data_IF_707395639640
#
_entry.id   IF_707395639640
#
_cell.length_a   1.000
_cell.length_b   1.000
_cell.length_c   1.000
_cell.angle_alpha   90.00
_cell.angle_beta   90.00
_cell.angle_gamma   90.00
#
_symmetry.space_group_name_H-M   'P 1'
#
loop_
_entity.id
_entity.type
_entity.pdbx_description
1 polymer ?
#
# COMPACT_ATOMS: atom_id res chain seq x y z
N UNK A 1 35.74 19.44 20.05
CA UNK A 1 35.26 18.16 20.34
C UNK A 1 33.90 18.30 18.70
N UNK A 2 34.05 16.86 18.27
CA UNK A 2 33.36 16.56 17.40
C UNK A 2 32.64 15.11 17.11
N UNK A 3 31.89 14.33 15.96
CA UNK A 3 31.98 12.99 15.74
C UNK A 3 33.34 12.36 15.72
N UNK A 4 34.48 13.11 15.12
CA UNK A 4 35.72 12.19 14.66
C UNK A 4 36.65 12.87 16.24
N UNK A 5 36.43 13.54 16.98
CA UNK A 5 37.09 13.78 17.59
C UNK A 5 36.39 13.91 19.27
N UNK A 6 35.47 12.91 19.70
CA UNK A 6 34.56 13.17 20.55
C UNK A 6 35.03 13.16 22.44
N UNK A 7 36.25 12.99 22.33
CA UNK A 7 36.48 13.48 23.73
C UNK A 7 37.70 14.35 23.95
N UNK A 8 38.44 14.81 25.05
CA UNK A 8 39.32 15.82 24.68
C UNK A 8 39.31 16.85 26.22
N UNK A 9 40.48 17.83 26.46
CA UNK A 9 40.56 18.36 27.93
C UNK A 9 40.94 19.77 27.37
N UNK A 10 40.50 20.31 28.00
CA UNK A 10 40.97 22.17 27.88
C UNK A 10 41.14 22.62 29.24
N UNK A 11 42.18 23.47 29.48
CA UNK A 11 42.55 24.20 30.83
C UNK A 11 42.12 25.54 30.86
N UNK A 12 40.89 25.91 31.77
CA UNK A 12 40.55 27.41 32.31
C UNK A 12 41.77 27.84 33.47
N UNK A 13 42.78 28.55 32.84
CA UNK A 13 43.61 29.29 33.69
C UNK A 13 42.96 30.08 34.85
N UNK A 14 43.56 29.95 35.91
CA UNK A 14 43.35 30.58 37.06
C UNK A 14 44.39 32.05 37.05
N UNK A 15 44.07 32.74 37.70
CA UNK A 15 45.19 34.09 37.73
C UNK A 15 45.85 33.39 38.90
N UNK A 16 46.49 32.71 39.97
CA UNK A 16 46.53 32.28 40.88
C UNK A 16 47.46 30.69 40.71
N UNK A 17 47.05 30.39 39.81
CA UNK A 17 47.92 29.44 39.56
C UNK A 17 47.34 27.33 39.71
N UNK A 18 46.24 27.68 40.09
CA UNK A 18 45.10 26.43 40.21
C UNK A 18 44.13 26.33 39.23
N UNK A 19 45.00 25.91 37.90
CA UNK A 19 43.89 25.85 36.93
C UNK A 19 42.97 24.57 36.94
N UNK A 20 41.79 24.62 36.51
CA UNK A 20 40.69 23.64 36.40
C UNK A 20 40.72 23.18 34.84
N UNK A 21 40.48 21.37 34.91
CA UNK A 21 40.71 20.70 34.07
C UNK A 21 39.20 20.61 33.64
N UNK A 22 38.85 20.90 32.30
CA UNK A 22 37.36 20.72 32.03
C UNK A 22 37.69 19.63 31.02
N UNK A 23 36.95 18.78 31.54
CA UNK A 23 36.87 16.89 30.32
C UNK A 23 35.43 17.09 29.66
N UNK A 24 35.74 17.26 28.50
CA UNK A 24 34.73 17.21 27.66
C UNK A 24 34.19 15.59 27.11
N UNK A 25 33.62 15.37 27.06
CA UNK A 25 33.06 13.86 26.28
C UNK A 25 31.63 14.03 25.60
N UNK A 26 31.42 13.88 24.10
CA UNK A 26 30.43 14.25 23.08
C UNK A 26 30.03 12.36 22.52
N UNK A 27 29.14 12.17 23.04
CA UNK A 27 28.51 10.77 22.58
C UNK A 27 27.56 11.20 21.03
N UNK A 28 28.03 10.08 20.22
CA UNK A 28 27.32 10.18 18.74
C UNK A 28 26.01 9.26 19.18
N UNK A 29 25.14 9.89 18.72
CA UNK A 29 23.98 8.66 18.88
C UNK A 29 23.62 7.50 17.40
N UNK A 30 23.10 6.24 17.91
CA UNK A 30 22.93 6.04 16.29
C UNK A 30 21.88 6.63 15.64
N UNK A 31 22.14 5.91 14.11
CA UNK A 31 21.35 6.83 13.44
C UNK A 31 19.74 6.52 13.89
N UNK A 32 18.82 7.34 13.19
CA UNK A 32 17.69 7.28 13.10
C UNK A 32 17.22 5.63 12.38
N UNK A 33 16.02 5.05 13.45
CA UNK A 33 15.11 4.02 13.28
C UNK A 33 14.73 4.51 11.53
N UNK A 34 15.19 3.40 10.90
CA UNK A 34 14.34 3.13 9.48
C UNK A 34 13.37 2.15 9.47
N UNK A 35 11.87 2.51 8.91
CA UNK A 35 10.87 1.79 8.83
C UNK A 35 10.77 2.13 7.45
N UNK A 36 9.89 0.77 6.72
CA UNK A 36 9.23 0.97 5.18
C UNK A 36 7.98 0.98 5.50
N UNK A 37 7.20 1.86 4.70
CA UNK A 37 5.63 1.65 4.32
C UNK A 37 5.58 0.95 2.99
N UNK A 38 5.53 -0.03 2.53
CA UNK A 38 5.24 -0.50 1.05
C UNK A 38 4.19 -1.20 1.37
N UNK A 39 3.14 -0.47 0.57
CA UNK A 39 1.44 -0.51 0.09
C UNK A 39 1.36 -0.84 -0.98
N UNK A 40 0.17 -1.69 -1.56
CA UNK A 40 -0.37 -2.30 -3.06
C UNK A 40 -1.34 -1.45 -2.99
N UNK A 41 -2.22 -0.91 -3.85
CA UNK A 41 -2.97 0.27 -3.39
C UNK A 41 -3.88 0.16 -5.40
N UNK A 42 -5.58 0.23 -5.43
CA UNK A 42 -5.89 0.26 -6.69
C UNK A 42 -6.12 1.87 -6.93
N UNK A 43 -5.79 1.70 -8.57
CA UNK A 43 -5.83 2.83 -9.06
C UNK A 43 -6.69 4.24 -9.06
N UNK A 44 -6.08 4.98 -8.45
CA UNK A 44 -6.84 6.31 -7.86
C UNK A 44 -7.34 6.37 -6.44
N UNK A 45 -6.31 5.32 -5.77
CA UNK A 45 -6.06 5.46 -4.52
C UNK A 45 -5.21 6.62 -3.99
N UNK A 46 -5.12 6.95 -1.99
CA UNK A 46 -4.16 7.56 -1.77
C UNK A 46 -4.18 7.62 -0.56
N UNK A 47 -2.94 7.19 -0.35
CA UNK A 47 -2.33 7.18 0.99
C UNK A 47 -1.95 8.33 1.77
N UNK A 48 -2.32 8.85 3.01
CA UNK A 48 -1.67 10.50 3.82
C UNK A 48 -1.15 9.84 4.80
N UNK A 49 0.20 10.41 5.09
CA UNK A 49 0.90 10.00 5.99
C UNK A 49 0.89 11.40 6.17
N UNK A 50 1.29 12.19 7.35
CA UNK A 50 1.40 13.43 7.95
C UNK A 50 1.13 14.43 7.38
N UNK A 51 -0.43 14.23 6.29
CA UNK A 51 -0.37 15.47 6.28
C UNK A 51 0.31 15.97 4.59
N UNK A 52 1.31 14.80 4.18
CA UNK A 52 1.63 14.64 2.70
C UNK A 52 0.64 13.57 2.09
N UNK A 53 0.31 13.85 1.15
CA UNK A 53 -0.87 12.59 0.26
C UNK A 53 0.27 12.01 -0.62
N UNK A 54 0.03 10.83 -0.96
CA UNK A 54 0.79 9.86 -1.42
C UNK A 54 -0.08 9.60 -2.61
N UNK A 55 0.00 9.26 -3.73
CA UNK A 55 -0.71 8.87 -4.95
C UNK A 55 0.30 7.94 -6.03
N UNK A 56 -0.88 7.78 -7.35
CA UNK A 56 0.01 7.52 -8.84
C UNK A 56 1.06 8.41 -9.44
N UNK A 57 0.34 9.63 -8.89
CA UNK A 57 1.61 11.00 -9.62
C UNK A 57 2.35 10.65 -8.60
N UNK A 58 3.02 10.49 -6.93
CA UNK A 58 3.34 10.94 -6.11
C UNK A 58 3.44 9.33 -5.00
N UNK A 59 4.09 8.25 -5.82
CA UNK A 59 3.88 7.21 -5.51
C UNK A 59 4.78 6.77 -4.23
N UNK A 60 5.92 8.07 -3.95
CA UNK A 60 7.15 7.74 -3.32
C UNK A 60 7.77 8.34 -2.47
N UNK A 61 8.21 8.38 -1.30
CA UNK A 61 8.77 9.62 -0.72
C UNK A 61 9.42 9.27 0.62
N UNK A 62 10.25 10.29 1.39
CA UNK A 62 10.41 9.83 3.11
C UNK A 62 9.93 10.91 3.79
N UNK A 63 9.56 10.89 4.67
CA UNK A 63 9.14 11.40 6.05
C UNK A 63 9.48 11.31 7.70
N UNK A 64 10.03 12.61 8.36
CA UNK A 64 10.75 12.33 9.14
C UNK A 64 9.76 12.74 10.46
N UNK A 65 9.71 11.45 11.18
CA UNK A 65 8.92 11.56 12.79
C UNK A 65 9.76 11.97 13.83
N UNK A 66 9.31 13.48 14.30
CA UNK A 66 10.62 13.61 15.48
C UNK A 66 9.81 13.44 17.14
N UNK A 67 10.15 12.48 17.62
CA UNK A 67 9.69 11.89 18.93
C UNK A 67 9.53 12.85 19.98
N UNK A 68 8.30 13.38 20.62
CA UNK A 68 8.11 14.04 21.27
C UNK A 68 8.63 14.17 22.73
N UNK A 69 9.52 13.54 22.87
CA UNK A 69 10.56 13.20 24.16
C UNK A 69 11.77 13.58 24.03
N UNK A 70 12.31 14.93 24.37
CA UNK A 70 13.64 15.43 24.85
C UNK A 70 15.12 14.33 24.64
N UNK A 71 14.92 13.99 23.00
CA UNK A 71 16.21 13.96 22.23
C UNK A 71 16.28 13.27 20.79
N UNK A 72 16.10 13.72 20.28
CA UNK A 72 17.03 13.27 18.93
C UNK A 72 16.49 11.95 18.38
N UNK A 73 15.32 11.23 18.45
CA UNK A 73 15.00 10.41 18.23
C UNK A 73 14.02 10.27 17.19
N UNK A 74 14.91 10.66 16.02
CA UNK A 74 13.46 11.23 14.65
C UNK A 74 13.82 9.61 14.05
N UNK A 75 12.25 9.03 13.42
CA UNK A 75 12.26 7.97 12.92
C UNK A 75 11.84 8.92 11.50
N UNK A 76 13.29 8.22 10.39
CA UNK A 76 13.05 8.08 8.93
C UNK A 76 11.80 7.19 8.40
N UNK A 77 11.09 7.39 7.58
CA UNK A 77 9.90 6.55 7.15
C UNK A 77 10.47 6.85 5.55
N UNK A 78 10.40 5.45 5.08
CA UNK A 78 10.33 5.03 3.35
C UNK A 78 8.95 5.03 2.98
N UNK A 79 8.13 5.68 1.81
CA UNK A 79 6.72 5.20 1.95
C UNK A 79 6.94 4.97 0.38
N UNK A 80 6.73 3.62 -0.27
CA UNK A 80 6.71 2.67 -1.47
C UNK A 80 5.32 2.68 -1.77
N UNK A 81 4.67 3.14 -3.10
CA UNK A 81 3.38 2.53 -2.95
C UNK A 81 3.38 1.97 -4.74
N UNK A 82 2.53 0.99 -4.81
CA UNK A 82 2.51 0.12 -5.75
C UNK A 82 0.93 0.20 -5.80
N UNK A 83 0.83 0.82 -7.57
CA UNK A 83 -0.94 0.64 -8.17
C UNK A 83 -0.74 -0.38 -8.67
N UNK A 84 -1.52 -1.14 -8.55
CA UNK A 84 -2.26 -2.81 -9.37
C UNK A 84 -3.76 -2.30 -10.38
N UNK A 85 -3.75 -2.48 -11.50
CA UNK A 85 -5.12 -2.58 -12.16
C UNK A 85 -5.69 -4.23 -11.76
N UNK A 86 -6.62 -4.10 -11.58
CA UNK A 86 -7.63 -5.67 -11.90
C UNK A 86 -8.12 -5.43 -12.81
N UNK A 87 -8.09 -6.60 -13.41
CA UNK A 87 -8.54 -6.92 -15.01
C UNK A 87 -9.16 -8.26 -15.23
N UNK A 88 -10.08 -8.42 -15.59
CA UNK A 88 -11.13 -9.93 -15.31
C UNK A 88 -11.86 -10.26 -16.91
N UNK A 89 -11.18 -11.69 -17.24
CA UNK A 89 -11.57 -12.10 -18.60
C UNK A 89 -13.25 -12.76 -18.25
N UNK A 90 -13.99 -11.37 -18.98
CA UNK A 90 -15.22 -12.53 -18.84
C UNK A 90 -16.03 -13.23 -20.63
N UNK A 91 -16.65 -14.34 -20.72
CA UNK A 91 -17.55 -14.71 -21.52
C UNK A 91 -18.60 -15.21 -21.05
N UNK A 92 -19.27 -15.60 -22.16
CA UNK A 92 -21.06 -15.60 -22.52
C UNK A 92 -20.72 -16.73 -23.25
N UNK A 93 -21.98 -17.73 -22.13
CA UNK A 93 -22.83 -18.83 -23.18
C UNK A 93 -24.33 -17.86 -23.31
N UNK A 94 -24.60 -18.18 -24.71
CA UNK A 94 -25.92 -17.17 -25.22
C UNK A 94 -26.88 -18.35 -24.88
N UNK A 95 -28.03 -18.01 -24.59
CA UNK A 95 -29.39 -18.54 -24.67
C UNK A 95 -29.78 -19.26 -26.14
N UNK A 96 -30.50 -20.62 -25.94
CA UNK A 96 -30.95 -21.31 -27.50
C UNK A 96 -32.08 -21.43 -27.40
N UNK A 97 -32.60 -21.65 -28.84
CA UNK A 97 -34.21 -21.87 -28.96
C UNK A 97 -34.49 -23.04 -28.03
N UNK A 98 -34.09 -23.88 -27.66
CA UNK A 98 -34.33 -25.09 -26.84
C UNK A 98 -33.78 -24.37 -25.04
N UNK A 99 -32.78 -23.76 -24.95
CA UNK A 99 -32.37 -23.32 -23.64
C UNK A 99 -32.72 -22.06 -23.52
N UNK A 100 -33.71 -21.65 -22.68
CA UNK A 100 -34.22 -20.21 -22.83
C UNK A 100 -33.30 -19.41 -21.60
N UNK A 101 -31.88 -19.54 -20.95
CA UNK A 101 -31.48 -19.18 -20.57
C UNK A 101 -29.64 -19.01 -20.82
N UNK A 102 -28.77 -18.27 -20.39
CA UNK A 102 -27.37 -18.13 -20.32
C UNK A 102 -27.16 -17.99 -19.45
N UNK A 103 -25.14 -18.30 -19.75
CA UNK A 103 -24.40 -17.67 -18.77
C UNK A 103 -23.16 -17.19 -18.75
N UNK A 104 -23.11 -16.44 -17.73
CA UNK A 104 -21.67 -15.41 -17.74
C UNK A 104 -20.71 -16.39 -16.98
N UNK A 105 -19.87 -16.56 -17.77
CA UNK A 105 -18.09 -17.22 -17.65
C UNK A 105 -17.01 -16.59 -17.22
N UNK A 106 -16.77 -15.99 -15.75
CA UNK A 106 -15.29 -15.97 -15.32
C UNK A 106 -14.52 -16.49 -15.81
N UNK A 107 -13.22 -16.40 -17.46
CA UNK A 107 -12.22 -16.89 -17.52
C UNK A 107 -11.20 -16.77 -16.64
N UNK A 108 -10.51 -15.74 -15.90
CA UNK A 108 -9.95 -15.19 -15.04
C UNK A 108 -9.51 -13.91 -14.69
N UNK A 109 -8.73 -13.81 -13.83
CA UNK A 109 -8.58 -12.62 -13.03
C UNK A 109 -6.69 -12.43 -13.48
N UNK A 110 -6.36 -10.96 -13.67
CA UNK A 110 -4.94 -10.75 -13.89
C UNK A 110 -4.97 -9.33 -12.94
N UNK A 111 -4.06 -8.99 -13.03
CA UNK A 111 -3.02 -7.46 -12.25
C UNK A 111 -2.81 -7.80 -10.94
N UNK A 112 -3.95 -6.84 -9.84
CA UNK A 112 -3.98 -7.24 -8.28
C UNK A 112 -3.89 -8.60 -7.77
N UNK A 113 -3.10 -9.08 -6.92
CA UNK A 113 -3.30 -10.41 -6.15
C UNK A 113 -4.68 -10.42 -5.52
N UNK A 114 -4.72 -11.98 -5.82
CA UNK A 114 -6.54 -12.57 -5.17
C UNK A 114 -5.69 -12.71 -3.99
N UNK A 115 -6.50 -13.42 -2.83
CA UNK A 115 -7.84 -14.31 -3.72
C UNK A 115 -8.79 -13.29 -4.23
N UNK A 116 -9.82 -13.74 -5.34
CA UNK A 116 -10.79 -13.38 -6.05
C UNK A 116 -12.19 -13.67 -5.50
N UNK A 117 -13.08 -12.61 -6.03
CA UNK A 117 -14.64 -12.82 -5.47
C UNK A 117 -15.20 -12.27 -6.75
N UNK A 118 -16.31 -12.65 -7.17
CA UNK A 118 -17.08 -11.98 -8.16
C UNK A 118 -18.82 -11.74 -7.59
N UNK A 119 -19.55 -10.62 -8.41
CA UNK A 119 -20.73 -10.63 -8.08
C UNK A 119 -21.30 -10.09 -9.42
N UNK A 120 -22.88 -10.37 -9.24
CA UNK A 120 -23.48 -10.15 -10.53
C UNK A 120 -24.78 -8.70 -10.02
N UNK A 121 -24.75 -7.97 -11.09
CA UNK A 121 -25.72 -6.64 -10.64
C UNK A 121 -25.91 -6.45 -9.19
N UNK A 122 -25.05 -6.33 -8.29
CA UNK A 122 -24.74 -5.57 -6.93
C UNK A 122 -25.30 -6.88 -5.95
N UNK A 123 -25.20 -8.21 -6.44
CA UNK A 123 -25.53 -9.01 -5.16
C UNK A 123 -23.87 -9.38 -4.88
N UNK A 124 -24.49 -9.89 -3.46
CA UNK A 124 -22.77 -10.37 -2.55
C UNK A 124 -21.91 -10.80 -3.61
N UNK A 125 -20.56 -10.50 -3.31
CA UNK A 125 -19.55 -11.12 -3.59
C UNK A 125 -19.18 -12.28 -3.13
N UNK A 126 -19.49 -13.33 -3.75
CA UNK A 126 -18.53 -14.69 -3.67
C UNK A 126 -17.19 -15.25 -4.01
N UNK A 127 -16.65 -16.00 -3.16
CA UNK A 127 -15.43 -16.28 -3.43
C UNK A 127 -15.01 -17.20 -4.59
N UNK A 128 -13.59 -17.08 -5.68
CA UNK A 128 -13.33 -17.41 -6.38
C UNK A 128 -12.52 -18.59 -6.06
N UNK A 129 -12.95 -19.91 -5.71
CA UNK A 129 -11.93 -21.03 -6.10
C UNK A 129 -10.87 -21.55 -7.16
N UNK A 130 -11.72 -22.07 -8.31
CA UNK A 130 -11.06 -21.88 -9.28
C UNK A 130 -11.64 -21.60 -10.70
N UNK A 131 -11.12 -20.99 -11.85
CA UNK A 131 -11.41 -20.72 -13.11
C UNK A 131 -11.38 -21.91 -13.83
N UNK A 132 -12.71 -21.66 -14.73
CA UNK A 132 -13.26 -20.89 -15.15
C UNK A 132 -14.67 -20.40 -13.93
N UNK A 133 -15.39 -20.06 -13.55
CA UNK A 133 -16.39 -19.65 -12.72
C UNK A 133 -17.43 -19.18 -13.73
N UNK A 134 -18.44 -20.54 -13.78
CA UNK A 134 -19.95 -20.62 -14.13
C UNK A 134 -21.14 -19.70 -13.49
N UNK A 135 -22.14 -18.47 -13.89
CA UNK A 135 -22.82 -17.87 -12.89
C UNK A 135 -23.90 -17.90 -13.98
N UNK A 136 -25.25 -18.34 -13.21
CA UNK A 136 -26.14 -18.82 -14.09
C UNK A 136 -26.93 -19.85 -13.35
N UNK A 137 -28.29 -20.14 -14.19
CA UNK A 137 -28.75 -19.87 -15.22
C UNK A 137 -29.17 -18.48 -15.61
N UNK A 138 -28.99 -17.45 -16.19
CA UNK A 138 -29.40 -16.46 -16.34
C UNK A 138 -30.48 -16.01 -17.87
N UNK A 139 -31.58 -15.02 -17.44
CA UNK A 139 -32.44 -15.06 -18.24
C UNK A 139 -32.08 -14.00 -19.58
N UNK A 140 -32.19 -13.96 -20.77
CA UNK A 140 -32.23 -13.11 -22.17
C UNK A 140 -31.78 -11.48 -21.55
N UNK A 141 -31.08 -10.80 -21.41
CA UNK A 141 -30.62 -9.57 -20.46
C UNK A 141 -29.67 -8.80 -20.46
N UNK A 142 -29.00 -7.41 -20.01
CA UNK A 142 -27.93 -7.09 -19.57
C UNK A 142 -27.59 -7.15 -17.93
N UNK A 143 -26.71 -7.72 -18.22
CA UNK A 143 -26.07 -8.11 -16.51
C UNK A 143 -24.48 -7.02 -16.71
N UNK A 144 -24.48 -6.49 -15.16
CA UNK A 144 -23.53 -6.21 -14.49
C UNK A 144 -22.44 -6.92 -14.07
N UNK A 145 -21.22 -7.69 -14.42
CA UNK A 145 -20.71 -7.95 -13.63
C UNK A 145 -19.46 -7.36 -13.07
N UNK A 146 -18.90 -8.10 -12.22
CA UNK A 146 -17.88 -7.65 -11.26
C UNK A 146 -17.03 -8.91 -10.76
N UNK A 147 -15.50 -8.70 -10.47
CA UNK A 147 -14.68 -9.11 -10.02
C UNK A 147 -13.80 -8.32 -9.16
N UNK A 148 -13.45 -8.73 -7.79
CA UNK A 148 -12.81 -7.82 -6.84
C UNK A 148 -11.27 -8.90 -6.31
N UNK A 149 -10.58 -7.84 -5.83
CA UNK A 149 -9.67 -8.64 -5.11
C UNK A 149 -9.60 -8.28 -3.70
N UNK A 150 -8.78 -9.19 -2.55
CA UNK A 150 -8.73 -9.40 -1.21
C UNK A 150 -8.34 -7.59 -0.98
N UNK A 151 -7.85 -6.68 -1.65
CA UNK A 151 -8.12 -5.35 -1.02
C UNK A 151 -8.37 -4.01 -1.64
N UNK A 152 -10.14 -4.92 -2.67
CA UNK A 152 -11.18 -4.15 -3.18
C UNK A 152 -10.77 -3.50 -4.08
N UNK A 153 -9.86 -3.75 -5.17
CA UNK A 153 -9.94 -3.18 -6.59
C UNK A 153 -10.79 -3.98 -7.44
N UNK A 154 -11.56 -3.11 -8.32
CA UNK A 154 -12.68 -3.66 -8.95
C UNK A 154 -12.59 -3.81 -10.21
N UNK A 155 -12.81 -4.66 -11.10
CA UNK A 155 -12.78 -5.00 -12.53
C UNK A 155 -14.71 -5.11 -12.84
N UNK A 156 -15.05 -4.45 -14.03
CA UNK A 156 -16.61 -4.32 -13.92
C UNK A 156 -16.74 -4.48 -15.33
N UNK A 157 -17.42 -5.22 -15.89
CA UNK A 157 -18.09 -5.14 -17.03
C UNK A 157 -19.61 -5.37 -17.61
N UNK A 158 -20.09 -5.03 -18.95
CA UNK A 158 -21.58 -5.31 -18.99
C UNK A 158 -21.28 -6.51 -19.89
N UNK A 159 -22.15 -7.35 -19.79
CA UNK A 159 -22.53 -8.87 -20.68
C UNK A 159 -24.09 -8.77 -20.86
N UNK A 160 -24.43 -9.05 -22.28
CA UNK A 160 -25.51 -9.25 -22.90
C UNK A 160 -26.06 -10.54 -23.39
N UNK A 161 -26.81 -11.48 -22.81
CA UNK A 161 -27.57 -12.15 -23.32
C UNK A 161 -28.71 -12.23 -24.11
#
# INVERSE_FOLDING_TARGET
YSAANPTGIDTLQAASGCDSILTISVTELAPPAQEMIALELCPGETFELNGSIYDENNPSGTETLIGQLSGCDSVLIEVALTFLELEAEWSQIDPTCLEETGYAVLEGVTGAPGPYSYALDGDPFTLVDTFPVIVGPLVPGSYQVLAENADGCLATELITL
#
